data_IF_331258256728
#
_entry.id   IF_331258256728
#
_cell.length_a   1.000
_cell.length_b   1.000
_cell.length_c   1.000
_cell.angle_alpha   90.00
_cell.angle_beta   90.00
_cell.angle_gamma   90.00
#
_symmetry.space_group_name_H-M   'P 1'
#
loop_
_entity.id
_entity.type
_entity.pdbx_description
1 polymer ?
#
# COMPACT_ATOMS: atom_id res chain seq x y z
N UNK A 1 4.80 7.00 -16.75
CA UNK A 1 4.12 7.39 -15.61
C UNK A 1 3.49 6.45 -15.21
N UNK A 2 3.34 5.95 -13.90
CA UNK A 2 3.05 4.85 -13.38
C UNK A 2 1.26 4.96 -13.11
N UNK A 3 0.27 4.34 -13.47
CA UNK A 3 -0.99 4.82 -12.95
C UNK A 3 -1.40 3.60 -12.13
N UNK A 4 -1.78 3.28 -11.21
CA UNK A 4 -2.86 2.79 -10.20
C UNK A 4 -4.16 2.89 -10.18
N UNK A 5 -4.72 2.34 -10.54
CA UNK A 5 -6.54 2.03 -10.60
C UNK A 5 -6.66 1.25 -8.97
N UNK A 6 -7.79 1.69 -8.55
CA UNK A 6 -8.48 1.35 -7.26
C UNK A 6 -10.08 1.09 -7.60
N UNK A 7 -10.17 -0.78 -8.10
CA UNK A 7 -11.54 -0.53 -7.88
C UNK A 7 -12.74 -0.35 -6.60
N UNK A 8 -13.97 -0.24 -7.23
CA UNK A 8 -14.94 0.18 -6.08
C UNK A 8 -15.06 -0.26 -4.95
N UNK A 9 -14.87 -1.55 -5.21
CA UNK A 9 -14.66 -3.00 -3.96
C UNK A 9 -13.05 -2.44 -3.25
N UNK A 10 -12.31 -2.01 -3.29
CA UNK A 10 -11.51 -1.63 -3.09
C UNK A 10 -11.50 -0.34 -1.40
N UNK A 11 -11.93 0.77 -3.05
CA UNK A 11 -12.33 1.94 -2.58
C UNK A 11 -12.99 1.88 -0.52
N UNK A 12 -14.18 0.96 -1.28
CA UNK A 12 -15.33 0.51 -0.07
C UNK A 12 -14.71 0.12 1.26
N UNK A 13 -13.24 -1.08 1.08
CA UNK A 13 -12.83 -1.33 1.97
C UNK A 13 -12.26 -0.44 2.82
N UNK A 14 -10.93 0.46 2.05
CA UNK A 14 -10.69 1.75 2.64
C UNK A 14 -11.48 2.48 3.39
N UNK A 15 -12.47 3.02 2.58
CA UNK A 15 -13.21 3.48 3.54
C UNK A 15 -13.82 3.52 4.91
N UNK A 16 -14.35 1.97 5.04
CA UNK A 16 -14.64 1.38 5.78
C UNK A 16 -13.64 1.44 7.14
N UNK A 17 -12.24 1.09 6.23
CA UNK A 17 -10.87 0.84 7.33
C UNK A 17 -10.81 2.49 8.29
N UNK A 18 -10.73 3.44 7.12
CA UNK A 18 -10.54 5.10 7.64
C UNK A 18 -11.54 5.08 8.76
N UNK A 19 -12.75 5.08 8.54
CA UNK A 19 -14.01 4.96 9.50
C UNK A 19 -13.67 4.48 10.72
N UNK A 20 -13.68 3.30 10.71
CA UNK A 20 -13.42 2.72 11.95
C UNK A 20 -12.16 3.15 12.42
N UNK A 21 -10.77 3.37 12.12
CA UNK A 21 -9.98 4.45 12.83
C UNK A 21 -10.22 5.10 13.48
N UNK A 22 -10.82 6.09 12.67
CA UNK A 22 -11.22 7.92 13.05
C UNK A 22 -10.32 7.98 13.06
N UNK A 23 -9.13 8.93 14.36
CA UNK A 23 -8.32 9.67 14.13
C UNK A 23 -6.88 9.06 14.25
N UNK A 24 -6.86 7.86 14.29
CA UNK A 24 -6.09 6.97 14.51
C UNK A 24 -5.39 6.42 13.19
N UNK A 25 -4.14 6.09 13.00
CA UNK A 25 -3.85 6.02 11.75
C UNK A 25 -3.86 4.47 11.73
N UNK A 26 -4.28 3.90 10.46
CA UNK A 26 -4.14 2.52 9.48
C UNK A 26 -3.83 2.35 8.65
N UNK A 27 -3.21 1.18 8.09
CA UNK A 27 -2.44 0.86 7.03
C UNK A 27 -2.00 -0.26 6.63
N UNK A 28 -1.41 -1.00 6.00
CA UNK A 28 -1.51 -2.29 5.52
C UNK A 28 -0.67 -2.13 4.34
N UNK A 29 -0.73 -3.33 3.38
CA UNK A 29 0.26 -3.53 2.30
C UNK A 29 -0.68 -4.01 0.80
N UNK A 30 -0.39 -3.81 -0.49
CA UNK A 30 -1.01 -3.65 -1.44
C UNK A 30 -1.02 -4.90 -2.45
N UNK A 31 -1.34 -5.52 -2.64
CA UNK A 31 -1.15 -6.44 -3.80
C UNK A 31 -2.00 -6.14 -4.77
N UNK A 32 -1.20 -6.26 -6.42
CA UNK A 32 -1.73 -5.91 -7.46
C UNK A 32 -1.83 -6.72 -8.83
N UNK A 33 -3.20 -6.59 -9.45
CA UNK A 33 -2.47 -6.67 -11.28
C UNK A 33 -1.88 -6.24 -12.31
N UNK A 34 -1.02 -6.64 -12.47
CA UNK A 34 -0.18 -5.25 -13.89
C UNK A 34 -1.27 -5.78 -14.95
N UNK A 35 -2.00 -4.96 -15.49
CA UNK A 35 -3.27 -4.70 -16.02
C UNK A 35 -3.09 -3.87 -17.98
N UNK A 36 -1.66 -3.34 -18.04
CA UNK A 36 -1.01 -2.27 -19.15
C UNK A 36 0.14 -2.24 -19.27
N UNK A 37 0.78 -1.59 -20.07
CA UNK A 37 2.04 -0.64 -19.79
C UNK A 37 1.85 0.37 -18.66
N UNK A 38 2.38 0.33 -17.97
CA UNK A 38 2.73 0.88 -16.72
C UNK A 38 1.41 1.43 -15.74
N UNK A 39 0.67 0.06 -15.85
CA UNK A 39 -0.78 0.14 -15.43
C UNK A 39 -1.01 -1.19 -14.53
N UNK A 40 -1.18 -0.52 -13.00
CA UNK A 40 -1.73 -1.81 -12.19
C UNK A 40 -3.06 -1.33 -11.42
N UNK A 41 -3.67 -2.41 -11.19
CA UNK A 41 -4.83 -2.51 -10.43
C UNK A 41 -4.76 -3.03 -9.18
N UNK A 42 -5.26 -2.33 -7.71
CA UNK A 42 -5.03 -2.93 -6.79
C UNK A 42 -6.57 -3.95 -6.64
N UNK A 43 -5.71 -5.07 -6.33
CA UNK A 43 -6.52 -6.47 -6.17
C UNK A 43 -6.82 -6.82 -4.82
N UNK A 44 -6.27 -6.23 -3.61
CA UNK A 44 -6.34 -6.88 -2.26
C UNK A 44 -5.19 -5.96 -1.98
N UNK A 45 -5.79 -5.73 -0.49
CA UNK A 45 -5.22 -5.16 0.78
C UNK A 45 -5.04 -5.89 2.22
N UNK A 46 -4.13 -5.32 2.90
CA UNK A 46 -4.51 -5.57 4.35
C UNK A 46 -4.82 -4.46 5.24
N UNK A 47 -5.46 -5.09 6.03
CA UNK A 47 -5.92 -3.26 7.01
C UNK A 47 -5.08 -3.91 8.60
N UNK A 48 -4.40 -2.97 9.01
CA UNK A 48 -3.61 -2.53 10.51
C UNK A 48 -4.11 -2.23 11.13
N UNK A 49 -4.79 -2.00 12.37
CA UNK A 49 -4.60 -1.11 12.98
C UNK A 49 -3.46 -0.85 14.06
N UNK A 50 -2.93 0.15 13.60
CA UNK A 50 -2.21 0.39 14.46
C UNK A 50 -1.32 1.82 14.45
N UNK A 51 -1.18 3.10 14.97
CA UNK A 51 -1.41 4.23 15.18
C UNK A 51 0.55 4.65 15.20
N UNK A 52 1.55 4.12 14.71
CA UNK A 52 2.93 3.91 14.52
C UNK A 52 3.77 3.22 13.84
N UNK A 53 4.71 3.39 13.80
CA UNK A 53 5.53 2.47 12.30
C UNK A 53 6.18 1.37 13.04
N UNK A 54 6.28 1.56 14.44
CA UNK A 54 6.91 0.10 15.23
C UNK A 54 5.65 -0.94 15.29
N UNK A 55 4.41 -0.56 15.12
CA UNK A 55 3.58 -1.39 14.79
C UNK A 55 3.25 -1.97 13.33
N UNK A 56 3.98 -1.42 12.55
CA UNK A 56 3.90 -2.06 11.39
C UNK A 56 5.09 -3.04 10.94
N UNK A 57 6.12 -2.63 11.51
CA UNK A 57 6.93 -3.56 11.88
C UNK A 57 6.93 -4.96 12.30
N UNK A 58 5.96 -4.73 13.67
CA UNK A 58 5.32 -6.18 13.75
C UNK A 58 4.07 -6.45 13.09
N UNK A 59 3.14 -6.24 12.35
CA UNK A 59 1.72 -6.24 11.24
C UNK A 59 3.16 -6.83 10.28
N UNK A 60 4.67 -7.05 9.87
CA UNK A 60 5.20 -7.39 8.88
C UNK A 60 5.09 -9.33 8.99
N UNK A 61 4.44 -10.10 9.61
CA UNK A 61 4.10 -11.21 9.94
C UNK A 61 2.72 -11.46 9.05
N UNK A 62 2.02 -10.89 9.74
CA UNK A 62 0.39 -10.79 9.03
C UNK A 62 0.47 -10.80 7.50
N UNK A 63 1.58 -9.61 7.21
CA UNK A 63 1.68 -8.86 5.55
C UNK A 63 2.15 -10.19 5.20
N UNK A 64 3.16 -10.90 5.14
CA UNK A 64 3.60 -12.20 4.52
C UNK A 64 2.75 -13.21 4.61
N UNK A 65 2.10 -13.68 5.59
CA UNK A 65 0.86 -14.39 4.96
C UNK A 65 -0.21 -13.90 4.16
N UNK A 66 -0.55 -12.99 4.37
CA UNK A 66 -1.73 -12.40 3.52
C UNK A 66 -0.85 -12.09 1.33
N UNK A 67 0.63 -11.78 1.72
CA UNK A 67 1.27 -11.54 0.60
C UNK A 67 1.33 -13.66 0.03
N UNK A 68 1.82 -14.14 0.68
CA UNK A 68 1.81 -16.22 0.58
C UNK A 68 0.28 -16.38 0.14
N UNK A 69 -0.81 -16.00 0.61
CA UNK A 69 -2.41 -16.59 0.66
C UNK A 69 -2.69 -15.52 -0.96
N UNK A 70 -2.09 -14.52 -1.20
CA UNK A 70 -2.07 -14.01 -2.80
C UNK A 70 -1.57 -14.57 -3.57
N UNK A 71 -0.65 -14.79 -3.72
CA UNK A 71 0.66 -15.73 -4.58
C UNK A 71 -0.15 -17.23 -4.96
N UNK A 72 -0.55 -17.76 -3.54
CA UNK A 72 -1.46 -18.94 -4.07
C UNK A 72 -2.25 -18.77 -5.07
N UNK A 73 -3.59 -17.74 -4.33
CA UNK A 73 -4.69 -17.81 -5.04
C UNK A 73 -4.69 -17.45 -6.63
N UNK A 74 -3.57 -17.04 -7.07
CA UNK A 74 -3.30 -16.46 -8.75
C UNK A 74 -2.34 -17.48 -8.98
N UNK A 75 -2.05 -18.68 -8.67
CA UNK A 75 -1.21 -19.55 -8.80
C UNK A 75 0.00 -19.19 -9.27
N UNK A 76 0.82 -18.43 -8.51
CA UNK A 76 1.86 -17.97 -8.58
C UNK A 76 2.55 -17.53 -10.20
N UNK A 77 1.36 -16.34 -10.14
CA UNK A 77 1.70 -16.04 -11.57
C UNK A 77 2.53 -14.57 -10.96
N UNK A 78 3.37 -14.03 -10.64
CA UNK A 78 4.30 -13.37 -10.59
C UNK A 78 4.35 -12.22 -11.83
N UNK A 79 4.05 -12.07 -12.46
CA UNK A 79 4.29 -11.43 -13.80
C UNK A 79 3.10 -10.63 -13.45
N UNK A 80 1.94 -11.42 -13.46
CA UNK A 80 0.36 -10.61 -13.56
C UNK A 80 0.24 -9.99 -12.16
N UNK A 81 0.08 -10.57 -11.18
CA UNK A 81 -0.17 -10.73 -9.79
C UNK A 81 0.70 -10.83 -8.20
N UNK A 82 0.80 -9.26 -8.20
CA UNK A 82 2.27 -9.46 -6.90
C UNK A 82 2.03 -8.20 -6.41
N UNK A 83 2.76 -8.61 -5.21
CA UNK A 83 3.13 -7.28 -4.06
C UNK A 83 3.20 -6.04 -4.53
N UNK A 84 2.18 -4.78 -4.24
CA UNK A 84 2.14 -3.49 -5.27
C UNK A 84 3.36 -2.53 -4.05
N UNK A 85 3.10 -2.65 -2.81
CA UNK A 85 3.81 -1.81 -1.80
C UNK A 85 2.54 -1.82 -0.39
N UNK A 86 2.73 -0.43 0.12
CA UNK A 86 2.36 -0.06 1.26
C UNK A 86 0.89 0.97 1.09
N UNK A 87 0.37 1.12 1.87
CA UNK A 87 -0.90 2.26 2.22
C UNK A 87 -1.00 2.76 3.71
N UNK A 88 -1.41 4.03 3.81
CA UNK A 88 -1.67 4.05 5.52
C UNK A 88 -2.52 5.32 5.17
N UNK A 89 -3.32 5.84 6.57
CA UNK A 89 -3.98 7.07 6.16
C UNK A 89 -3.36 7.79 6.81
N UNK A 90 -3.63 9.23 6.80
CA UNK A 90 -3.46 10.42 7.46
C UNK A 90 -4.69 11.20 7.80
N UNK A 91 -5.49 10.73 9.04
CA UNK A 91 -6.57 11.14 8.88
C UNK A 91 -6.96 12.50 9.64
N UNK A 92 -5.79 13.42 10.30
CA UNK A 92 -5.94 14.71 10.58
C UNK A 92 -5.42 15.58 9.40
N UNK A 93 -4.54 15.12 8.37
CA UNK A 93 -3.12 16.11 7.82
C UNK A 93 -3.31 15.89 6.27
N UNK A 94 -2.59 16.24 5.62
CA UNK A 94 -2.75 16.14 4.25
C UNK A 94 -1.89 14.56 3.41
N UNK A 95 -2.66 14.21 2.53
CA UNK A 95 -1.80 13.36 1.88
C UNK A 95 -0.52 13.09 1.36
N UNK A 96 0.59 13.48 1.93
CA UNK A 96 1.60 14.15 1.47
C UNK A 96 2.23 13.22 2.45
N UNK A 97 3.79 12.34 1.70
CA UNK A 97 4.60 11.49 2.42
C UNK A 97 5.44 12.43 3.82
N UNK A 98 5.47 12.12 4.81
CA UNK A 98 6.45 12.62 5.82
C UNK A 98 8.03 12.25 5.40
N UNK A 99 9.10 12.45 6.24
CA UNK A 99 10.53 12.03 5.66
C UNK A 99 10.68 10.76 6.05
N UNK A 100 10.08 10.30 7.36
CA UNK A 100 9.59 9.04 7.80
C UNK A 100 9.05 8.65 6.91
N UNK A 101 7.92 8.24 6.20
CA UNK A 101 7.24 7.67 4.99
C UNK A 101 8.05 7.40 4.01
N UNK A 102 8.75 8.43 3.12
CA UNK A 102 9.90 8.35 2.49
C UNK A 102 11.13 7.42 2.62
N UNK A 103 11.60 7.02 3.80
CA UNK A 103 13.21 6.51 4.68
C UNK A 103 12.49 5.01 4.77
N UNK A 104 11.35 4.83 5.34
CA UNK A 104 10.95 3.71 5.25
C UNK A 104 10.49 3.02 4.02
N UNK A 105 10.02 3.95 2.64
CA UNK A 105 9.90 3.20 1.70
C UNK A 105 11.42 2.94 0.77
N UNK A 106 11.99 4.10 0.95
CA UNK A 106 13.15 3.80 0.77
C UNK A 106 14.01 2.43 0.59
N UNK A 107 13.77 2.33 1.98
CA UNK A 107 14.95 0.89 2.80
C UNK A 107 13.98 -0.34 2.09
N UNK A 108 12.50 -0.37 2.17
CA UNK A 108 11.84 -1.63 1.23
C UNK A 108 11.87 -1.66 -0.03
N UNK A 109 12.07 -0.57 -0.41
CA UNK A 109 12.56 -0.95 -2.66
C UNK A 109 13.93 -1.45 -2.51
N UNK A 110 14.61 -0.97 -2.06
CA UNK A 110 16.09 -1.37 -1.76
C UNK A 110 16.63 -2.70 -0.65
N UNK A 111 15.71 -2.79 -0.09
CA UNK A 111 15.25 -4.58 0.34
C UNK A 111 16.30 -5.89 -0.84
N UNK A 112 16.95 -6.62 -0.60
CA UNK A 112 17.05 -7.95 -1.79
C UNK A 112 15.80 -8.77 -1.52
N UNK A 113 15.71 -8.81 -0.44
CA UNK A 113 14.41 -9.99 0.59
C UNK A 113 13.06 -9.89 0.10
N UNK A 114 12.68 -7.89 -0.33
CA UNK A 114 11.89 -7.92 -1.26
C UNK A 114 11.80 -7.93 -2.80
N UNK A 115 13.01 -7.97 -3.50
CA UNK A 115 12.99 -8.33 -4.60
C UNK A 115 12.40 -7.12 -5.86
N UNK A 116 11.89 -5.86 -5.17
CA UNK A 116 11.02 -5.09 -6.14
C UNK A 116 11.89 -4.51 -6.95
N UNK A 117 11.13 -4.17 -8.21
CA UNK A 117 11.48 -3.48 -9.21
C UNK A 117 11.16 -1.88 -8.86
N UNK A 118 9.98 -1.78 -8.25
CA UNK A 118 9.28 -0.59 -7.50
C UNK A 118 8.77 -0.73 -6.55
N UNK A 119 7.92 -0.03 -5.48
CA UNK A 119 7.16 0.06 -4.50
C UNK A 119 6.36 1.50 -4.70
N UNK A 120 5.36 1.25 -4.13
CA UNK A 120 4.27 1.90 -4.31
C UNK A 120 3.37 2.41 -2.81
N UNK A 121 3.75 3.88 -2.10
CA UNK A 121 2.63 4.32 -1.36
C UNK A 121 1.88 5.02 -1.53
N UNK A 122 0.92 4.35 -1.02
CA UNK A 122 -0.73 4.88 -1.45
C UNK A 122 -1.15 6.16 -0.06
N UNK A 123 -1.53 7.10 0.31
CA UNK A 123 -1.91 7.51 1.48
C UNK A 123 -3.15 8.31 1.37
N UNK A 124 -4.22 7.78 2.18
CA UNK A 124 -5.46 8.51 1.93
C UNK A 124 -6.14 9.23 3.36
N UNK A 125 -6.90 9.87 2.89
CA UNK A 125 -7.92 10.31 4.20
C UNK A 125 -9.22 10.67 3.50
N UNK A 126 -10.55 10.90 4.83
CA UNK A 126 -11.86 10.93 4.28
C UNK A 126 -11.59 12.54 4.57
N UNK A 127 -12.82 13.30 3.89
CA UNK A 127 -12.76 14.81 3.54
C UNK A 127 -14.06 14.69 3.10
N UNK A 128 -14.94 15.20 4.28
CA UNK A 128 -16.21 15.27 4.21
C UNK A 128 -17.06 13.86 3.26
N UNK A 129 -16.17 12.59 4.20
CA UNK A 129 -16.96 11.38 3.46
C UNK A 129 -16.34 11.35 2.17
N UNK A 130 -15.52 12.08 1.38
CA UNK A 130 -15.19 11.34 0.16
C UNK A 130 -13.80 10.81 0.72
N UNK A 131 -13.27 9.70 0.08
CA UNK A 131 -12.13 9.43 -0.08
C UNK A 131 -11.29 10.41 -0.79
N UNK A 132 -10.03 11.07 -0.33
CA UNK A 132 -8.64 10.94 -1.06
C UNK A 132 -7.86 10.86 -0.82
N UNK A 133 -6.72 10.60 -1.53
CA UNK A 133 -5.31 9.82 -1.73
C UNK A 133 -4.02 11.03 -2.83
N UNK A 134 -2.67 10.18 -2.33
CA UNK A 134 -2.20 10.16 -2.74
C UNK A 134 -1.36 8.98 -3.54
N UNK A 135 -0.05 9.08 -4.15
CA UNK A 135 0.00 7.79 -5.06
C UNK A 135 1.93 8.03 -5.04
N UNK A 136 2.71 7.38 -4.38
CA UNK A 136 4.11 7.89 -4.56
C UNK A 136 4.46 6.54 -5.24
N UNK A 137 5.81 6.54 -6.20
CA UNK A 137 5.98 5.21 -6.36
C UNK A 137 7.69 5.63 -6.35
N UNK A 138 8.45 4.58 -5.88
CA UNK A 138 9.79 4.36 -5.33
C UNK A 138 10.63 3.50 -6.31
N UNK A 139 12.27 3.62 -6.52
CA UNK A 139 12.69 2.91 -7.17
C UNK A 139 14.00 2.65 -6.32
N UNK A 140 14.48 1.38 -7.25
CA UNK A 140 16.00 0.98 -5.99
C UNK A 140 17.00 1.96 -6.17
N UNK A 141 17.01 2.85 -7.55
CA UNK A 141 17.96 3.92 -7.49
C UNK A 141 17.76 5.25 -6.13
N UNK A 142 16.70 5.23 -5.87
CA UNK A 142 16.40 5.94 -4.80
C UNK A 142 15.76 7.36 -5.39
N UNK A 143 15.17 7.00 -6.55
CA UNK A 143 14.18 8.18 -7.37
C UNK A 143 12.59 8.29 -6.65
N UNK A 144 12.16 8.86 -7.00
CA UNK A 144 10.55 8.73 -6.25
C UNK A 144 10.04 9.88 -7.13
#
# INVERSE_FOLDING_TARGET
MLKISIPTDIQILLIKALLKSGTHECGGVLMGEHIGTNHFRVSSLTVQKSGTIASFVRGITDAIKAIRLFHKSTNNNYQKFNYLGEWHSHPLFSVQPSSKDHHTMRELVSDPKVGANFVVLLIFHLKNNHLEGSAHTYLPDGSC
#
